data_IF_648535804634
#
_entry.id   IF_648535804634
#
_cell.length_a   1.000
_cell.length_b   1.000
_cell.length_c   1.000
_cell.angle_alpha   90.00
_cell.angle_beta   90.00
_cell.angle_gamma   90.00
#
_symmetry.space_group_name_H-M   'P 1'
#
loop_
_entity.id
_entity.type
_entity.pdbx_description
1 polymer ?
#
# COMPACT_ATOMS: atom_id res chain seq x y z
N UNK A 1 9.77 18.54 3.41
CA UNK A 1 9.17 18.56 4.52
C UNK A 1 7.71 19.49 4.00
N UNK A 2 6.35 18.83 4.38
CA UNK A 2 5.08 19.56 4.00
C UNK A 2 4.60 19.25 5.42
N UNK A 3 3.15 20.07 4.91
CA UNK A 3 2.47 21.07 6.46
C UNK A 3 1.13 19.95 6.06
N UNK A 4 0.80 19.25 7.32
CA UNK A 4 0.11 17.99 6.98
C UNK A 4 -1.15 18.35 8.04
N UNK A 5 -2.39 18.31 7.99
CA UNK A 5 -3.02 18.58 9.51
C UNK A 5 -2.74 17.31 10.63
N UNK A 6 -2.83 18.05 11.43
CA UNK A 6 -2.29 17.44 13.10
C UNK A 6 -2.98 16.10 13.53
N UNK A 7 -4.63 16.26 13.19
CA UNK A 7 -5.44 15.89 13.89
C UNK A 7 -6.16 16.45 15.14
N UNK A 8 -5.94 17.56 15.02
CA UNK A 8 -6.19 18.15 16.84
C UNK A 8 -7.95 18.80 16.09
N UNK A 9 -8.71 19.57 17.32
CA UNK A 9 -10.02 19.67 16.86
C UNK A 9 -9.98 21.05 17.06
N UNK A 10 -11.00 21.91 16.63
CA UNK A 10 -10.93 23.35 17.29
C UNK A 10 -9.85 24.65 17.06
N UNK A 11 -10.11 25.46 18.21
CA UNK A 11 -8.84 26.80 18.30
C UNK A 11 -7.30 25.72 18.01
N UNK A 12 -7.45 24.44 18.71
CA UNK A 12 -5.76 23.87 18.94
C UNK A 12 -5.87 22.61 17.23
N UNK A 13 -6.46 23.17 16.51
CA UNK A 13 -6.16 22.57 14.95
C UNK A 13 -4.97 22.92 14.25
N UNK A 14 -3.97 22.57 14.14
CA UNK A 14 -2.96 23.05 13.57
C UNK A 14 -2.60 22.36 12.19
N UNK A 15 -1.09 22.69 11.63
CA UNK A 15 -0.70 21.38 11.19
C UNK A 15 0.57 21.05 11.92
N UNK A 16 1.15 19.81 11.61
CA UNK A 16 2.67 19.24 11.47
C UNK A 16 3.55 18.76 10.49
N UNK A 17 4.67 19.56 10.59
CA UNK A 17 5.71 18.90 9.33
C UNK A 17 5.59 17.58 9.52
N UNK A 18 5.76 17.18 8.51
CA UNK A 18 5.77 15.47 8.45
C UNK A 18 7.54 15.32 6.69
N UNK A 19 7.70 14.72 7.00
CA UNK A 19 9.01 14.24 5.70
C UNK A 19 8.12 13.30 4.43
N UNK A 20 7.79 14.04 3.34
CA UNK A 20 6.85 13.03 2.37
C UNK A 20 7.97 11.80 1.51
N UNK A 21 9.07 11.61 2.09
CA UNK A 21 10.27 10.73 1.95
C UNK A 21 10.18 9.80 3.26
N UNK A 22 9.49 9.65 4.01
CA UNK A 22 9.17 8.92 5.19
C UNK A 22 8.86 7.63 4.69
N UNK A 23 9.11 6.47 5.27
CA UNK A 23 7.92 5.52 5.34
C UNK A 23 8.11 4.66 6.24
N UNK A 24 7.24 4.28 6.99
CA UNK A 24 6.86 2.88 8.00
C UNK A 24 7.25 1.58 7.76
N UNK A 25 7.64 1.56 8.31
CA UNK A 25 7.98 -0.15 7.99
C UNK A 25 7.82 -1.82 8.76
N UNK A 26 6.70 -2.84 8.72
CA UNK A 26 6.39 -3.32 9.47
C UNK A 26 6.36 -4.62 9.15
N UNK A 27 7.60 -5.53 10.06
CA UNK A 27 8.01 -6.96 9.71
C UNK A 27 7.17 -7.92 10.31
N UNK A 28 6.41 -8.58 9.15
CA UNK A 28 5.87 -9.52 10.06
C UNK A 28 6.03 -10.96 9.77
N UNK A 29 6.26 -11.66 11.29
CA UNK A 29 7.42 -13.10 10.75
C UNK A 29 6.95 -13.90 12.53
N UNK A 30 7.83 -14.92 12.48
CA UNK A 30 8.46 -15.53 13.71
C UNK A 30 9.78 -15.18 13.99
N UNK A 31 9.73 -15.58 15.26
CA UNK A 31 11.47 -15.91 16.13
C UNK A 31 12.45 -16.11 14.90
N UNK A 32 12.02 -16.73 13.62
CA UNK A 32 13.45 -17.18 12.84
C UNK A 32 12.87 -16.46 11.30
N UNK A 33 12.38 -16.38 10.83
CA UNK A 33 11.52 -16.01 9.83
C UNK A 33 10.79 -14.45 9.40
N UNK A 34 11.16 -13.90 8.50
CA UNK A 34 9.95 -12.89 7.69
C UNK A 34 8.85 -13.37 6.80
N UNK A 35 7.81 -13.23 7.04
CA UNK A 35 6.94 -13.61 7.03
C UNK A 35 6.14 -12.59 5.75
N UNK A 36 6.17 -11.66 6.25
CA UNK A 36 5.69 -10.31 5.13
C UNK A 36 6.14 -8.78 5.91
N UNK A 37 6.09 -7.92 4.50
CA UNK A 37 6.64 -6.71 4.55
C UNK A 37 5.81 -5.49 4.12
N UNK A 38 5.23 -4.73 5.63
CA UNK A 38 4.10 -3.83 5.06
C UNK A 38 5.01 -2.83 5.35
N UNK A 39 5.36 -1.99 4.34
CA UNK A 39 5.73 -0.43 3.67
C UNK A 39 4.62 0.72 3.88
N UNK A 40 4.00 1.18 4.73
CA UNK A 40 3.27 2.46 4.66
C UNK A 40 3.98 3.47 4.23
N UNK A 41 3.43 3.99 2.79
CA UNK A 41 4.10 5.72 2.09
C UNK A 41 2.91 6.62 2.83
N UNK A 42 3.52 7.60 2.94
CA UNK A 42 2.70 9.27 3.22
C UNK A 42 2.17 9.26 1.69
N UNK A 43 1.11 9.70 1.91
CA UNK A 43 -0.28 10.13 0.38
C UNK A 43 -0.50 8.57 0.06
N UNK A 44 -2.14 9.25 -0.31
CA UNK A 44 -2.97 8.37 -1.24
C UNK A 44 -2.09 7.94 -2.89
N UNK A 45 -2.10 6.77 -3.65
CA UNK A 45 -1.80 7.49 -4.72
C UNK A 45 -2.28 6.12 -5.58
N UNK A 46 -3.27 6.19 -6.59
CA UNK A 46 -3.67 4.79 -7.61
C UNK A 46 -2.81 4.65 -8.34
N UNK A 47 -1.53 4.84 -8.52
CA UNK A 47 -0.58 4.70 -9.10
C UNK A 47 0.52 3.86 -8.52
N UNK A 48 -0.03 2.70 -7.72
CA UNK A 48 0.93 1.89 -7.04
C UNK A 48 1.94 0.98 -7.60
N UNK A 49 1.99 0.47 -8.70
CA UNK A 49 3.14 -0.24 -9.44
C UNK A 49 4.05 0.73 -10.16
N UNK A 50 3.99 1.85 -10.55
CA UNK A 50 5.27 3.32 -10.59
C UNK A 50 5.59 3.30 -9.70
N UNK A 51 5.08 3.62 -8.32
CA UNK A 51 5.78 4.13 -7.29
C UNK A 51 6.58 2.83 -6.86
N UNK A 52 6.15 1.47 -7.10
CA UNK A 52 7.07 0.20 -6.24
C UNK A 52 8.29 0.03 -7.31
N UNK A 53 8.04 0.50 -8.82
CA UNK A 53 8.98 0.02 -9.93
C UNK A 53 9.69 1.26 -9.81
N UNK A 54 9.82 2.48 -9.43
CA UNK A 54 11.14 3.39 -8.81
C UNK A 54 11.64 3.22 -7.57
N UNK A 55 11.34 2.45 -6.88
CA UNK A 55 11.80 1.64 -5.77
C UNK A 55 12.67 0.46 -5.81
N UNK A 56 12.74 -0.29 -6.96
CA UNK A 56 13.34 -1.11 -7.58
C UNK A 56 14.58 -0.97 -8.47
N UNK A 57 15.48 -1.79 -9.09
CA UNK A 57 15.83 -1.70 -9.90
C UNK A 57 15.72 -2.24 -11.13
N UNK A 58 16.13 -1.44 -12.33
CA UNK A 58 15.37 -1.42 -13.40
C UNK A 58 15.24 -3.06 -14.60
N UNK A 59 15.62 -3.80 -13.60
CA UNK A 59 15.36 -5.36 -13.98
C UNK A 59 14.48 -5.88 -13.54
N UNK A 60 13.86 -5.24 -12.54
CA UNK A 60 12.56 -5.94 -12.06
C UNK A 60 11.11 -5.60 -12.62
N UNK A 61 10.36 -6.62 -12.30
CA UNK A 61 9.63 -6.29 -13.15
C UNK A 61 7.99 -6.49 -12.26
N UNK A 62 7.19 -5.63 -12.15
CA UNK A 62 6.05 -5.77 -11.44
C UNK A 62 4.35 -5.34 -12.33
N UNK A 63 3.82 -6.59 -12.02
CA UNK A 63 2.63 -7.15 -12.85
C UNK A 63 1.40 -7.17 -12.41
N UNK A 64 0.07 -6.26 -12.51
CA UNK A 64 -0.85 -6.74 -11.84
C UNK A 64 -1.43 -8.26 -12.29
N UNK A 65 -1.89 -8.64 -11.42
CA UNK A 65 -2.47 -10.30 -11.94
C UNK A 65 -3.67 -10.30 -10.91
N UNK A 66 -4.01 -9.17 -10.16
CA UNK A 66 -5.41 -9.34 -9.76
C UNK A 66 -5.99 -7.68 -9.35
N UNK A 67 -7.37 -7.77 -9.69
CA UNK A 67 -7.92 -6.22 -9.20
C UNK A 67 -9.28 -6.16 -9.37
N UNK A 68 -9.59 -4.57 -9.44
CA UNK A 68 -11.14 -4.61 -9.57
C UNK A 68 -12.12 -5.45 -8.59
N UNK A 69 -11.81 -5.29 -7.53
CA UNK A 69 -12.22 -5.72 -6.28
C UNK A 69 -13.64 -4.39 -5.75
N UNK A 70 -14.73 -5.99 -5.78
CA UNK A 70 -16.21 -5.27 -5.34
C UNK A 70 -16.26 -4.57 -4.29
N UNK A 71 -15.63 -5.07 -2.93
CA UNK A 71 -15.67 -4.37 -2.08
C UNK A 71 -15.41 -2.87 -1.61
N UNK A 72 -14.64 -2.46 -2.95
CA UNK A 72 -14.10 -0.88 -3.02
C UNK A 72 -14.67 0.17 -4.35
N UNK A 73 -15.86 -0.26 -4.58
CA UNK A 73 -16.86 0.55 -5.48
C UNK A 73 -17.15 2.14 -4.95
N UNK A 74 -16.57 2.92 -4.23
CA UNK A 74 -17.23 4.37 -4.20
C UNK A 74 -16.73 4.88 -5.37
N UNK A 75 -17.30 6.61 -5.17
CA UNK A 75 -17.52 7.38 -6.39
C UNK A 75 -16.43 8.23 -6.07
N UNK A 76 -15.10 7.64 -5.75
CA UNK A 76 -13.68 8.48 -5.41
C UNK A 76 -12.67 7.70 -6.51
N UNK A 77 -11.84 8.55 -6.41
CA UNK A 77 -10.59 7.86 -7.02
C UNK A 77 -10.26 6.38 -6.95
N UNK A 78 -9.85 5.82 -7.86
CA UNK A 78 -9.55 4.14 -7.64
C UNK A 78 -8.72 4.05 -6.60
N UNK A 79 -9.13 3.61 -5.31
CA UNK A 79 -8.50 3.67 -4.08
C UNK A 79 -8.31 2.08 -3.81
N UNK A 80 -9.05 1.11 -5.34
CA UNK A 80 -8.81 -0.11 -4.88
C UNK A 80 -7.85 -1.12 -4.34
N UNK A 81 -8.12 -2.08 -3.70
CA UNK A 81 -6.95 -2.62 -3.23
C UNK A 81 -6.32 -3.46 -4.87
N UNK A 82 -5.19 -3.70 -5.10
CA UNK A 82 -4.35 -4.22 -6.11
C UNK A 82 -3.46 -5.60 -6.08
N UNK A 83 -3.15 -6.13 -6.75
CA UNK A 83 -2.78 -7.24 -6.68
C UNK A 83 -1.24 -7.35 -7.61
N UNK A 84 0.00 -7.42 -6.98
CA UNK A 84 1.03 -7.32 -8.41
C UNK A 84 1.60 -8.89 -7.92
N UNK A 85 2.08 -9.17 -8.82
CA UNK A 85 3.72 -10.62 -8.96
C UNK A 85 4.92 -9.22 -9.21
N UNK A 86 5.85 -9.54 -8.34
CA UNK A 86 6.91 -8.80 -7.98
C UNK A 86 7.99 -10.10 -8.42
N UNK A 87 8.80 -9.51 -9.95
CA UNK A 87 9.90 -10.34 -9.64
C UNK A 87 11.29 -9.54 -9.65
N UNK A 88 12.63 -9.97 -9.08
CA UNK A 88 13.12 -8.97 -8.42
C UNK A 88 14.60 -10.02 -7.90
N UNK A 89 16.03 -9.75 -9.17
CA UNK A 89 16.52 -11.24 -8.93
C UNK A 89 16.67 -12.07 -9.20
N UNK A 90 15.64 -12.64 -10.09
CA UNK A 90 15.10 -13.83 -10.24
C UNK A 90 14.17 -14.79 -8.82
N UNK A 91 13.77 -14.08 -7.74
CA UNK A 91 12.88 -14.42 -7.20
C UNK A 91 11.47 -13.34 -7.04
N UNK A 92 10.92 -14.24 -7.10
CA UNK A 92 8.86 -14.00 -6.99
C UNK A 92 8.64 -13.21 -5.77
N UNK A 93 8.00 -12.43 -5.57
CA UNK A 93 7.25 -11.49 -4.45
C UNK A 93 5.81 -11.55 -4.50
N UNK A 94 4.89 -11.10 -3.66
CA UNK A 94 3.43 -10.80 -4.10
C UNK A 94 3.09 -9.47 -3.39
N UNK A 95 2.53 -8.92 -3.93
CA UNK A 95 2.25 -7.73 -3.25
C UNK A 95 0.71 -7.04 -3.71
N UNK A 96 0.37 -7.07 -2.06
CA UNK A 96 -1.00 -6.20 -1.91
C UNK A 96 -1.06 -4.59 -1.65
N UNK A 97 -1.27 -3.59 -2.58
CA UNK A 97 -1.33 -2.07 -2.42
C UNK A 97 -2.37 -1.45 -2.50
N UNK A 98 -3.08 -1.23 -1.65
CA UNK A 98 -4.24 -0.08 -0.73
C UNK A 98 -4.13 0.50 -0.20
N UNK A 99 -5.20 1.63 -0.34
CA UNK A 99 -4.90 3.17 0.84
C UNK A 99 -5.60 3.09 2.14
N UNK A 100 -4.86 2.69 2.71
CA UNK A 100 -4.99 3.00 4.61
C UNK A 100 -5.96 4.74 4.50
N UNK A 101 -6.70 4.42 4.37
CA UNK A 101 -8.55 4.93 5.22
C UNK A 101 -8.17 5.55 6.49
N UNK A 102 -7.16 5.69 7.19
CA UNK A 102 -6.82 5.27 8.51
C UNK A 102 -8.61 5.40 9.28
N UNK A 103 -8.80 4.85 10.55
CA UNK A 103 -9.49 4.78 11.48
C UNK A 103 -9.78 6.27 11.64
N UNK A 104 -10.72 7.27 11.27
CA UNK A 104 -10.45 8.48 11.67
C UNK A 104 -9.99 9.74 10.85
N UNK A 105 -10.09 9.85 9.59
CA UNK A 105 -8.94 9.94 8.37
C UNK A 105 -9.18 11.89 8.49
N UNK A 106 -8.31 12.52 9.22
CA UNK A 106 -7.93 13.78 8.96
C UNK A 106 -7.07 14.30 8.33
N UNK A 107 -6.18 13.12 8.02
CA UNK A 107 -5.19 13.44 6.97
C UNK A 107 -5.25 13.30 5.33
N UNK A 108 -4.09 13.49 5.10
CA UNK A 108 -4.09 13.18 3.30
C UNK A 108 -4.45 11.39 2.87
N UNK A 109 -4.53 10.92 3.96
CA UNK A 109 -4.41 8.85 3.84
C UNK A 109 -3.14 8.29 3.86
N UNK A 110 -2.80 6.74 3.62
CA UNK A 110 -1.94 6.33 3.86
C UNK A 110 -1.87 5.54 2.11
N UNK A 111 -0.53 4.95 1.67
CA UNK A 111 -1.00 3.42 0.97
C UNK A 111 0.23 2.56 1.61
N UNK A 112 -0.18 1.16 1.33
CA UNK A 112 0.01 0.07 1.96
C UNK A 112 0.85 -0.64 1.24
N UNK A 113 1.95 -0.80 0.91
CA UNK A 113 2.50 -1.78 -0.06
C UNK A 113 2.71 -3.14 0.86
N UNK A 114 2.43 -3.90 1.05
CA UNK A 114 2.44 -5.63 1.72
C UNK A 114 2.93 -6.58 0.46
N UNK A 115 3.88 -6.93 1.10
CA UNK A 115 4.91 -7.79 0.29
C UNK A 115 4.95 -8.95 0.91
N UNK A 116 4.22 -10.11 0.45
CA UNK A 116 4.46 -11.64 0.96
C UNK A 116 5.00 -12.12 -0.21
N UNK A 117 5.42 -13.93 0.67
CA UNK A 117 6.08 -14.81 -0.68
C UNK A 117 5.05 -15.81 -0.95
N UNK A 118 3.55 -16.14 -0.55
CA UNK A 118 2.65 -16.72 -0.46
C UNK A 118 1.61 -15.53 -1.59
N UNK A 119 1.49 -16.52 -2.30
CA UNK A 119 -0.12 -15.89 -3.13
C UNK A 119 -1.07 -15.90 -2.27
N UNK A 120 -1.18 -14.48 -1.94
CA UNK A 120 -2.67 -14.19 -0.60
C UNK A 120 -3.53 -14.65 -1.72
N UNK A 121 -4.07 -15.83 -2.12
CA UNK A 121 -5.46 -16.36 -2.74
C UNK A 121 -6.86 -15.81 -2.14
N UNK A 122 -6.74 -16.42 -0.87
CA UNK A 122 -7.89 -16.44 0.63
C UNK A 122 -7.95 -14.35 0.26
N UNK A 123 -7.35 -13.69 0.43
CA UNK A 123 -7.50 -12.17 0.19
C UNK A 123 -7.94 -12.00 -1.05
N UNK A 124 -7.81 -11.88 -2.01
CA UNK A 124 -7.82 -11.77 -3.21
C UNK A 124 -9.41 -12.63 -3.61
N UNK A 125 -9.89 -13.47 -3.41
CA UNK A 125 -11.56 -14.10 -2.70
C UNK A 125 -12.11 -13.57 -1.96
N UNK A 126 -11.96 -13.23 -0.64
CA UNK A 126 -12.35 -12.33 0.37
C UNK A 126 -13.20 -11.11 -0.29
N UNK A 127 -12.19 -10.40 -1.27
CA UNK A 127 -12.23 -8.97 -1.66
C UNK A 127 -13.28 -9.07 -3.11
N UNK A 128 -13.41 -9.93 -3.17
CA UNK A 128 -13.77 -10.53 -4.82
C UNK A 128 -13.11 -9.90 -5.66
N UNK A 129 -12.34 -10.05 -5.83
CA UNK A 129 -11.13 -9.11 -7.02
C UNK A 129 -11.31 -10.24 -8.07
N UNK A 130 -10.41 -9.60 -9.46
CA UNK A 130 -10.87 -10.18 -10.36
C UNK A 130 -9.51 -10.61 -10.95
N UNK A 131 -9.57 -11.70 -11.66
CA UNK A 131 -7.77 -12.07 -11.57
C UNK A 131 -7.36 -12.12 -12.96
N UNK A 132 -6.55 -12.13 -13.57
CA UNK A 132 -5.97 -11.63 -15.33
C UNK A 132 -5.34 -12.83 -15.93
#
# INVERSE_FOLDING_TARGET
MVDVPDGNQGADAGVKKVNEGESGLTLIGDAQNVHSIAVKKFYVSSEYADVVKRQLPDTASVRLFAGDCAQDMGDGPDTQTKFYVVELEGRQLFLEAYVDDGEGSRGPGYTTFLFTKAKPDKRIKELQCKVF
#
